data_IF_994231140309
#
_entry.id   IF_994231140309
#
_cell.length_a   1.000
_cell.length_b   1.000
_cell.length_c   1.000
_cell.angle_alpha   90.00
_cell.angle_beta   90.00
_cell.angle_gamma   90.00
#
_symmetry.space_group_name_H-M   'P 1'
#
loop_
_entity.id
_entity.type
_entity.pdbx_description
1 polymer ?
#
# COMPACT_ATOMS: atom_id res chain seq x y z
N UNK A 1 72.77 -76.21 63.36
CA UNK A 1 71.21 -75.72 63.05
C UNK A 1 71.17 -74.91 64.41
N UNK A 2 70.43 -73.64 64.14
CA UNK A 2 70.09 -72.64 63.47
C UNK A 2 70.49 -71.40 63.85
N UNK A 3 71.08 -70.80 63.24
CA UNK A 3 70.99 -68.85 63.44
C UNK A 3 70.19 -68.96 62.78
N UNK A 4 68.74 -68.47 63.04
CA UNK A 4 67.34 -67.57 62.25
C UNK A 4 66.32 -67.49 63.26
N UNK A 5 66.24 -66.06 63.60
CA UNK A 5 64.58 -65.72 63.65
C UNK A 5 64.93 -64.23 64.31
N UNK A 6 65.37 -63.07 64.30
CA UNK A 6 64.64 -62.32 64.84
C UNK A 6 64.87 -61.39 64.09
N UNK A 7 65.66 -61.22 62.12
CA UNK A 7 65.41 -60.65 61.41
C UNK A 7 64.20 -60.51 60.62
N UNK A 8 63.10 -60.95 60.48
CA UNK A 8 61.83 -61.23 59.85
C UNK A 8 60.55 -61.46 60.71
N UNK A 9 60.38 -60.68 61.75
CA UNK A 9 59.26 -60.43 62.27
C UNK A 9 59.37 -58.45 61.68
N UNK A 10 60.13 -58.18 61.61
CA UNK A 10 60.26 -56.26 60.78
C UNK A 10 59.72 -56.17 59.24
N UNK A 11 60.42 -57.24 58.87
CA UNK A 11 60.30 -57.41 57.63
C UNK A 11 58.60 -57.55 57.14
N UNK A 12 58.22 -58.22 57.52
CA UNK A 12 56.65 -58.11 57.10
C UNK A 12 55.87 -56.90 57.74
N UNK A 13 55.98 -56.40 58.50
CA UNK A 13 55.57 -54.95 59.13
C UNK A 13 56.36 -54.23 58.54
N UNK A 14 57.09 -53.79 58.14
CA UNK A 14 57.17 -52.80 56.64
C UNK A 14 57.12 -52.73 55.52
N UNK A 15 56.93 -54.39 54.58
CA UNK A 15 56.08 -54.56 53.45
C UNK A 15 54.80 -54.26 53.64
N UNK A 16 53.73 -54.53 54.77
CA UNK A 16 52.61 -54.05 54.75
C UNK A 16 52.39 -52.91 54.97
N UNK A 17 53.27 -52.04 55.58
CA UNK A 17 53.06 -50.41 55.44
C UNK A 17 53.37 -49.48 54.68
N UNK A 18 54.86 -50.30 53.48
CA UNK A 18 54.81 -49.53 52.37
C UNK A 18 53.75 -50.14 51.19
N UNK A 19 53.28 -51.14 51.36
CA UNK A 19 51.45 -51.25 50.96
C UNK A 19 50.67 -50.59 51.25
N UNK A 20 50.12 -50.16 52.68
CA UNK A 20 49.40 -49.08 52.96
C UNK A 20 50.00 -48.20 52.27
N UNK A 21 51.00 -47.26 52.83
CA UNK A 21 51.64 -46.17 52.46
C UNK A 21 51.68 -45.60 50.79
N UNK A 22 51.66 -46.53 49.80
CA UNK A 22 51.11 -46.93 48.62
C UNK A 22 49.96 -46.78 47.99
N UNK A 23 49.04 -47.11 48.63
CA UNK A 23 48.13 -47.76 48.49
C UNK A 23 47.28 -46.32 48.83
N UNK A 24 47.63 -45.44 50.05
CA UNK A 24 47.33 -44.24 50.79
C UNK A 24 47.69 -43.32 49.56
N UNK A 25 48.71 -43.37 49.27
CA UNK A 25 49.06 -41.96 48.55
C UNK A 25 48.58 -42.23 47.06
N UNK A 26 48.36 -43.60 46.59
CA UNK A 26 47.54 -43.63 45.07
C UNK A 26 46.22 -43.03 45.23
N UNK A 27 45.58 -43.62 46.24
CA UNK A 27 44.41 -42.87 46.57
C UNK A 27 44.11 -41.76 47.01
N UNK A 28 45.15 -41.15 47.84
CA UNK A 28 45.43 -39.55 48.15
C UNK A 28 45.31 -39.02 46.35
N UNK A 29 46.21 -39.23 45.73
CA UNK A 29 46.77 -38.75 44.34
C UNK A 29 45.11 -38.89 43.41
N UNK A 30 44.12 -39.83 43.18
CA UNK A 30 43.38 -40.41 42.88
C UNK A 30 42.06 -39.37 43.51
N UNK A 31 41.91 -39.20 44.76
CA UNK A 31 41.07 -38.23 45.40
C UNK A 31 40.92 -36.87 44.81
N UNK A 32 42.43 -36.38 44.66
CA UNK A 32 43.04 -34.84 44.91
C UNK A 32 42.77 -34.34 43.54
N UNK A 33 43.02 -35.77 41.93
CA UNK A 33 42.75 -35.68 40.92
C UNK A 33 41.22 -35.47 40.86
N UNK A 34 39.98 -35.92 41.04
CA UNK A 34 38.48 -35.85 41.33
C UNK A 34 38.36 -34.35 41.70
N UNK A 35 38.62 -34.14 43.02
CA UNK A 35 38.60 -32.65 43.41
C UNK A 35 39.01 -31.38 42.64
N UNK A 36 40.11 -31.21 41.70
CA UNK A 36 40.48 -30.90 40.77
C UNK A 36 39.48 -30.72 39.21
N UNK A 37 39.00 -32.21 39.11
CA UNK A 37 37.73 -31.76 38.45
C UNK A 37 36.42 -31.11 38.69
N UNK A 38 36.14 -31.60 40.13
CA UNK A 38 35.18 -31.08 40.55
C UNK A 38 35.18 -29.54 40.53
N UNK A 39 36.66 -28.57 40.79
CA UNK A 39 36.59 -27.23 40.87
C UNK A 39 36.95 -26.65 39.56
N UNK A 40 37.18 -27.84 38.46
CA UNK A 40 37.18 -27.13 37.33
C UNK A 40 35.72 -26.99 36.87
N UNK A 41 34.56 -27.71 36.85
CA UNK A 41 33.09 -27.86 36.64
C UNK A 41 32.32 -27.11 37.09
N UNK A 42 32.58 -26.74 38.52
CA UNK A 42 32.02 -25.25 38.98
C UNK A 42 32.13 -24.30 38.90
N UNK A 43 33.50 -24.13 38.57
CA UNK A 43 34.12 -22.91 37.91
C UNK A 43 33.33 -22.69 36.45
N UNK A 44 33.57 -23.30 35.96
CA UNK A 44 32.78 -23.60 34.30
C UNK A 44 31.20 -23.41 34.74
N UNK A 45 30.45 -23.74 35.55
CA UNK A 45 29.33 -23.71 35.36
C UNK A 45 28.84 -22.35 35.91
N UNK A 46 29.83 -21.66 37.04
CA UNK A 46 29.33 -20.55 37.47
C UNK A 46 29.95 -19.69 36.26
N UNK A 47 30.47 -19.80 35.13
CA UNK A 47 31.06 -18.70 33.94
C UNK A 47 29.73 -18.90 33.66
N UNK A 48 29.34 -20.09 33.30
CA UNK A 48 27.58 -19.91 32.21
C UNK A 48 26.80 -19.30 33.35
N UNK A 49 26.90 -19.33 34.71
CA UNK A 49 25.48 -18.87 34.61
C UNK A 49 25.52 -17.33 35.02
N UNK A 50 26.79 -16.95 34.86
CA UNK A 50 27.04 -15.35 35.08
C UNK A 50 26.41 -15.08 33.84
N UNK A 51 27.34 -15.97 32.37
CA UNK A 51 26.42 -15.22 31.00
C UNK A 51 25.54 -15.57 31.03
N UNK A 52 24.26 -16.43 31.52
CA UNK A 52 23.07 -16.66 31.63
C UNK A 52 22.40 -15.07 31.78
N UNK A 53 22.78 -14.60 33.30
CA UNK A 53 22.49 -13.44 33.82
C UNK A 53 22.23 -12.47 33.13
N UNK A 54 23.75 -11.92 32.47
CA UNK A 54 23.52 -11.30 31.25
C UNK A 54 22.75 -11.33 29.91
N UNK A 55 22.82 -12.58 29.91
CA UNK A 55 21.90 -12.58 28.57
C UNK A 55 20.19 -11.99 28.70
N UNK A 56 19.86 -12.69 30.46
CA UNK A 56 18.48 -12.17 30.73
C UNK A 56 18.44 -10.76 31.05
N UNK A 57 19.43 -10.11 31.25
CA UNK A 57 19.09 -8.76 31.84
C UNK A 57 19.30 -8.31 30.66
N UNK A 58 19.75 -8.57 29.27
CA UNK A 58 19.73 -8.02 28.30
C UNK A 58 18.77 -7.93 27.10
N UNK A 59 17.93 -9.29 27.73
CA UNK A 59 16.49 -10.03 27.05
C UNK A 59 15.58 -8.99 27.40
N UNK A 60 15.47 -8.73 28.73
CA UNK A 60 14.43 -8.15 29.69
C UNK A 60 14.47 -6.73 29.40
N UNK A 61 15.61 -6.16 29.21
CA UNK A 61 15.91 -4.47 28.48
C UNK A 61 15.32 -4.34 27.01
N UNK A 62 15.75 -5.85 26.19
CA UNK A 62 14.92 -5.23 24.83
C UNK A 62 13.69 -5.30 24.88
N UNK A 63 12.86 -6.26 25.93
CA UNK A 63 11.57 -6.22 26.01
C UNK A 63 10.84 -4.86 26.69
N UNK A 64 11.60 -4.12 27.52
CA UNK A 64 10.82 -3.50 28.08
C UNK A 64 10.77 -2.08 26.30
N UNK A 65 12.22 -1.88 25.97
CA UNK A 65 11.64 -1.14 24.82
C UNK A 65 11.21 -1.47 23.75
N UNK A 66 10.92 -2.74 23.42
CA UNK A 66 9.39 -3.07 22.46
C UNK A 66 8.35 -2.57 22.82
N UNK A 67 8.08 -2.70 24.30
CA UNK A 67 7.09 -2.78 25.01
C UNK A 67 6.78 -0.40 25.14
N UNK A 68 7.88 -0.26 25.10
CA UNK A 68 7.85 1.10 24.92
C UNK A 68 7.24 1.61 23.40
N UNK A 69 7.75 1.26 22.28
CA UNK A 69 7.44 1.15 21.03
C UNK A 69 5.99 1.28 20.23
N UNK A 70 5.76 0.01 20.73
CA UNK A 70 4.23 -0.97 21.23
C UNK A 70 2.88 -0.20 22.04
N UNK A 71 3.42 1.27 22.75
CA UNK A 71 2.53 1.55 23.86
C UNK A 71 1.34 1.94 23.81
N UNK A 72 1.22 2.53 22.30
CA UNK A 72 -0.46 2.86 21.54
C UNK A 72 -0.73 1.71 20.85
N UNK A 73 -0.30 0.36 20.78
CA UNK A 73 -0.63 -0.85 19.80
C UNK A 73 -1.59 -1.67 20.72
N UNK A 74 -2.96 -1.81 20.27
CA UNK A 74 -3.83 -3.03 21.24
C UNK A 74 -3.92 -3.92 20.00
N UNK A 75 -4.02 -4.97 20.79
CA UNK A 75 -4.30 -6.25 19.64
C UNK A 75 -5.72 -7.23 20.76
N UNK A 76 -6.97 -6.72 19.40
CA UNK A 76 -7.89 -7.69 19.69
C UNK A 76 -8.44 -8.80 18.69
N UNK A 77 -8.45 -10.09 19.69
CA UNK A 77 -9.06 -11.00 18.47
C UNK A 77 -7.37 -10.96 17.42
N UNK A 78 -8.17 -10.96 16.00
CA UNK A 78 -7.46 -10.71 14.83
C UNK A 78 -6.96 -8.90 14.34
N UNK A 79 -7.41 -8.16 15.24
CA UNK A 79 -7.56 -6.37 15.08
C UNK A 79 -6.19 -6.31 15.79
N UNK A 80 -5.63 -5.49 14.74
CA UNK A 80 -4.23 -4.44 15.21
C UNK A 80 -5.10 -3.58 15.42
N UNK A 81 -4.82 -2.57 16.57
CA UNK A 81 -5.60 -1.02 16.87
C UNK A 81 -4.20 -0.30 17.13
N UNK A 82 -4.47 1.11 16.97
CA UNK A 82 -3.68 2.22 17.05
C UNK A 82 -4.77 2.96 18.03
N UNK A 83 -4.15 2.86 19.81
CA UNK A 83 -4.73 3.97 20.15
C UNK A 83 -4.40 5.13 21.16
N UNK A 84 -4.69 6.05 20.47
CA UNK A 84 -4.26 7.57 21.01
C UNK A 84 -2.61 7.74 20.56
N UNK A 85 -2.74 7.39 19.16
CA UNK A 85 -1.54 7.61 18.28
C UNK A 85 -1.85 7.77 16.82
N UNK A 86 -1.21 8.20 15.91
CA UNK A 86 -1.38 8.88 14.63
C UNK A 86 -0.10 7.52 13.93
N UNK A 87 -0.86 6.86 12.75
CA UNK A 87 0.37 5.82 11.86
C UNK A 87 0.66 6.98 10.96
N UNK A 88 2.18 6.86 10.34
CA UNK A 88 2.53 7.74 9.90
C UNK A 88 3.13 6.68 8.64
N UNK A 89 3.38 5.62 7.51
CA UNK A 89 4.01 5.51 6.52
C UNK A 89 4.60 6.60 5.58
N UNK A 90 5.85 6.18 5.53
CA UNK A 90 6.73 7.17 5.19
C UNK A 90 8.11 6.70 4.29
N UNK A 91 8.60 6.99 2.98
CA UNK A 91 9.90 6.18 2.75
C UNK A 91 11.17 6.98 2.59
N UNK A 92 10.73 7.57 4.15
CA UNK A 92 12.40 7.67 4.47
C UNK A 92 12.96 9.13 3.61
N UNK A 93 12.71 9.48 2.78
CA UNK A 93 13.63 10.81 2.37
C UNK A 93 13.22 11.81 2.66
N UNK A 94 12.58 12.04 3.62
CA UNK A 94 12.44 12.86 4.22
C UNK A 94 11.05 14.10 3.59
N UNK A 95 10.51 14.54 2.36
CA UNK A 95 9.50 14.58 1.82
C UNK A 95 8.56 13.81 1.14
N UNK A 96 7.44 14.12 1.32
CA UNK A 96 5.90 13.73 0.41
C UNK A 96 6.19 13.57 -1.04
N UNK A 97 6.51 14.34 -1.78
CA UNK A 97 6.83 14.73 -3.07
C UNK A 97 7.78 13.49 -3.67
N UNK A 98 9.09 13.19 -3.26
CA UNK A 98 10.02 11.64 -3.50
C UNK A 98 9.30 10.86 -3.08
N UNK A 99 9.60 9.90 -4.31
CA UNK A 99 9.33 8.67 -4.74
C UNK A 99 10.53 7.73 -4.71
N UNK A 100 10.73 6.29 -4.00
CA UNK A 100 11.39 5.49 -4.08
C UNK A 100 10.74 3.81 -4.12
N UNK A 101 9.11 4.08 -4.40
CA UNK A 101 8.25 2.66 -4.31
C UNK A 101 7.88 2.13 -3.00
N UNK A 102 8.75 2.79 -1.86
CA UNK A 102 8.16 2.77 -0.43
C UNK A 102 7.24 3.95 0.30
N UNK A 103 6.88 3.58 1.43
CA UNK A 103 5.81 4.72 2.21
C UNK A 103 4.32 4.70 1.38
N UNK A 104 3.71 3.22 1.17
CA UNK A 104 2.50 2.99 0.18
C UNK A 104 1.89 2.18 1.49
N UNK A 105 0.33 2.21 1.61
CA UNK A 105 -0.10 1.46 2.39
C UNK A 105 -0.85 0.99 1.13
N UNK A 106 -0.62 -0.94 1.42
CA UNK A 106 -1.09 -1.36 0.37
C UNK A 106 -2.07 -2.67 1.06
N UNK A 107 -3.30 -2.91 0.71
CA UNK A 107 -4.84 -3.73 0.71
C UNK A 107 -4.71 -4.78 0.34
N UNK A 108 -4.18 -6.25 0.31
CA UNK A 108 -4.35 -7.45 -0.60
C UNK A 108 -2.93 -7.81 -1.08
N UNK A 109 -2.56 -7.98 -1.99
CA UNK A 109 -0.65 -8.53 -3.01
C UNK A 109 -0.45 -7.06 -3.41
N UNK A 110 -1.23 -6.46 -4.18
CA UNK A 110 -0.82 -5.51 -5.14
C UNK A 110 -0.22 -6.36 -6.29
N UNK A 111 -1.17 -7.72 -6.86
CA UNK A 111 -0.56 -8.12 -8.01
C UNK A 111 -0.31 -7.70 -9.70
N UNK A 112 0.49 -8.35 -10.19
CA UNK A 112 0.55 -7.72 -11.50
C UNK A 112 1.03 -8.81 -12.75
N UNK A 113 -0.79 -8.29 -13.48
CA UNK A 113 -1.33 -9.39 -14.00
C UNK A 113 -1.03 -9.51 -15.10
N UNK A 114 -0.15 -8.21 -15.73
CA UNK A 114 0.28 -8.12 -17.21
C UNK A 114 1.44 -8.92 -17.36
N UNK A 115 1.88 -9.61 -17.82
CA UNK A 115 3.13 -10.37 -17.75
C UNK A 115 3.96 -9.54 -18.97
N UNK A 116 5.00 -9.10 -18.76
CA UNK A 116 6.15 -8.78 -19.29
C UNK A 116 6.19 -6.99 -20.03
N UNK A 117 5.68 -6.07 -19.27
CA UNK A 117 5.72 -5.21 -19.04
C UNK A 117 6.03 -4.40 -17.51
N UNK A 118 7.33 -4.74 -17.36
CA UNK A 118 7.32 -4.43 -16.27
C UNK A 118 6.86 -3.01 -14.75
N UNK A 119 6.12 -3.98 -13.83
CA UNK A 119 5.59 -2.93 -12.57
C UNK A 119 6.35 -1.47 -12.76
N UNK A 120 5.26 -0.93 -13.42
CA UNK A 120 5.28 0.59 -12.67
C UNK A 120 4.87 1.01 -12.03
N UNK A 121 4.93 0.60 -10.74
CA UNK A 121 4.90 1.15 -9.46
C UNK A 121 6.13 1.93 -8.33
N UNK A 122 6.24 2.96 -9.25
CA UNK A 122 7.79 3.66 -8.57
C UNK A 122 7.04 4.67 -7.99
N UNK A 123 5.84 5.05 -7.20
CA UNK A 123 5.55 5.79 -6.68
C UNK A 123 5.05 5.75 -5.26
N UNK A 124 5.13 6.77 -4.42
CA UNK A 124 5.49 6.41 -2.65
C UNK A 124 3.95 7.26 -2.14
N UNK A 125 3.85 7.41 -0.60
CA UNK A 125 2.47 7.57 0.12
C UNK A 125 1.24 7.87 -1.28
N UNK A 126 1.19 6.35 -1.00
CA UNK A 126 -0.49 6.18 -2.13
C UNK A 126 -1.36 5.29 -1.51
N UNK A 127 -2.73 5.00 -1.48
CA UNK A 127 -3.58 4.21 -1.07
C UNK A 127 -3.53 2.80 -1.80
N UNK A 128 -3.10 1.61 -2.17
CA UNK A 128 -3.70 0.83 -3.26
C UNK A 128 -4.41 -0.54 -2.51
N UNK A 129 -5.27 -0.62 -3.41
CA UNK A 129 -6.33 -1.92 -3.20
C UNK A 129 -6.49 -2.93 -4.03
N UNK A 130 -6.17 -3.96 -4.62
CA UNK A 130 -6.35 -4.37 -5.78
C UNK A 130 -5.47 -4.75 -7.03
N UNK A 131 -5.74 -5.23 -7.95
CA UNK A 131 -4.33 -5.31 -9.02
C UNK A 131 -4.14 -5.10 -10.21
N UNK A 132 -2.94 -5.19 -11.08
CA UNK A 132 -2.87 -4.84 -11.80
C UNK A 132 -2.44 -2.58 -12.31
N UNK A 133 -2.48 -2.73 -11.13
CA UNK A 133 -2.05 -1.16 -11.18
C UNK A 133 -0.93 -0.46 -11.17
N UNK A 134 -0.87 0.55 -12.29
CA UNK A 134 0.45 1.30 -12.44
C UNK A 134 0.27 2.34 -11.86
N UNK A 135 1.28 3.19 -10.64
CA UNK A 135 1.45 3.80 -10.14
C UNK A 135 2.87 5.11 -9.80
N UNK A 136 3.16 5.64 -10.29
CA UNK A 136 4.65 6.56 -10.36
C UNK A 136 4.70 7.70 -9.44
N UNK A 137 3.79 8.16 -9.33
CA UNK A 137 3.36 9.59 -7.95
C UNK A 137 3.27 9.47 -6.95
N UNK A 138 2.66 10.37 -5.92
CA UNK A 138 2.14 10.50 -4.95
C UNK A 138 0.88 10.80 -4.28
N UNK A 139 0.43 10.70 -3.35
CA UNK A 139 -0.77 11.19 -2.76
C UNK A 139 -1.93 10.65 -3.44
N UNK A 140 -1.34 9.37 -4.44
CA UNK A 140 -3.16 8.70 -4.91
C UNK A 140 -4.38 7.93 -4.43
N UNK A 141 -5.16 7.57 -4.22
CA UNK A 141 -5.79 6.41 -4.14
C UNK A 141 -5.79 5.64 -5.30
N UNK A 142 -5.60 4.02 -5.06
CA UNK A 142 -6.04 3.60 -6.43
C UNK A 142 -6.47 2.12 -5.79
N UNK A 143 -8.04 1.62 -6.46
CA UNK A 143 -8.84 0.75 -6.23
C UNK A 143 -9.34 0.64 -7.24
N UNK A 144 -9.27 -1.26 -7.36
CA UNK A 144 -10.10 -2.15 -8.28
C UNK A 144 -9.03 -2.90 -9.43
N UNK A 145 -8.85 -2.46 -10.88
CA UNK A 145 -8.20 -3.65 -11.98
C UNK A 145 -7.59 -2.43 -12.69
N UNK A 146 -6.14 -2.61 -13.08
CA UNK A 146 -5.51 -2.21 -14.28
C UNK A 146 -5.48 -0.48 -14.66
N UNK A 147 -5.67 0.28 -13.01
CA UNK A 147 -5.73 1.52 -13.11
C UNK A 147 -3.81 2.01 -13.78
N UNK A 148 -4.01 3.56 -14.06
CA UNK A 148 -2.34 4.26 -14.10
C UNK A 148 -2.62 5.40 -13.96
N UNK A 149 -2.22 5.75 -12.87
CA UNK A 149 -1.93 7.22 -12.37
C UNK A 149 -0.33 7.50 -12.29
N UNK A 150 0.34 8.66 -13.02
CA UNK A 150 1.27 8.82 -13.36
C UNK A 150 1.17 10.44 -12.39
N UNK A 151 0.64 10.95 -11.72
CA UNK A 151 0.31 12.24 -11.57
C UNK A 151 -0.02 12.02 -9.34
N UNK A 152 0.14 13.60 -9.31
CA UNK A 152 0.00 13.14 -7.86
C UNK A 152 -1.44 13.63 -7.69
N UNK A 153 -2.11 13.21 -6.48
CA UNK A 153 -3.31 14.02 -6.17
C UNK A 153 -4.62 13.12 -7.00
N UNK A 154 -4.15 12.20 -7.81
CA UNK A 154 -4.92 11.59 -8.65
C UNK A 154 -5.66 10.75 -8.02
N UNK A 155 -6.95 10.15 -8.17
CA UNK A 155 -8.09 8.84 -7.09
C UNK A 155 -8.83 8.41 -8.47
N UNK A 156 -8.26 7.14 -8.31
CA UNK A 156 -9.45 5.71 -9.41
C UNK A 156 -9.61 4.75 -8.36
N UNK A 157 -10.94 5.10 -7.91
CA UNK A 157 -11.65 4.42 -6.48
C UNK A 157 -12.55 3.10 -6.78
N UNK A 158 -12.26 2.73 -8.22
CA UNK A 158 -13.07 1.10 -8.31
C UNK A 158 -13.16 0.70 -9.97
N UNK A 159 -13.39 -0.06 -10.46
CA UNK A 159 -13.81 -0.40 -11.60
C UNK A 159 -12.33 -0.90 -12.59
N UNK A 160 -12.13 -1.08 -13.58
CA UNK A 160 -10.83 -1.23 -14.77
C UNK A 160 -10.28 -0.26 -15.78
N UNK A 161 -8.79 -0.27 -15.66
CA UNK A 161 -8.02 0.27 -16.55
C UNK A 161 -8.80 1.90 -16.69
N UNK A 162 -9.00 2.59 -15.97
CA UNK A 162 -9.31 3.62 -15.91
C UNK A 162 -7.85 4.99 -15.62
N UNK A 163 -7.30 5.99 -16.13
CA UNK A 163 -6.68 6.86 -16.10
C UNK A 163 -6.31 7.98 -15.95
N UNK A 164 -6.41 8.58 -14.56
CA UNK A 164 -6.44 9.73 -14.22
C UNK A 164 -5.14 10.26 -13.82
N UNK A 165 -4.94 10.97 -15.32
CA UNK A 165 -3.85 11.70 -15.73
C UNK A 165 -3.23 13.30 -15.55
N UNK A 166 -4.26 13.88 -14.37
CA UNK A 166 -3.70 15.22 -13.98
C UNK A 166 -4.17 14.94 -12.47
N UNK A 167 -3.27 16.93 -12.42
CA UNK A 167 -3.66 16.88 -10.78
C UNK A 167 -5.03 16.87 -10.25
N UNK A 168 -5.21 16.34 -9.49
CA UNK A 168 -6.37 16.14 -8.71
C UNK A 168 -7.57 15.66 -9.70
N UNK A 169 -7.36 14.37 -10.43
CA UNK A 169 -8.25 13.93 -11.64
C UNK A 169 -9.07 13.01 -10.55
N UNK A 170 -9.80 12.58 -10.12
CA UNK A 170 -10.95 12.00 -10.14
C UNK A 170 -11.85 10.77 -10.96
N UNK A 171 -11.59 9.53 -10.98
CA UNK A 171 -12.44 8.48 -11.64
C UNK A 171 -12.82 7.68 -10.51
N UNK A 172 -14.25 7.61 -10.14
CA UNK A 172 -14.78 6.57 -9.06
C UNK A 172 -14.58 5.16 -9.78
N UNK A 173 -15.31 5.14 -10.90
CA UNK A 173 -15.65 3.78 -11.45
C UNK A 173 -15.78 3.92 -12.75
N UNK A 174 -16.24 2.77 -13.24
CA UNK A 174 -16.62 2.21 -14.49
C UNK A 174 -15.19 2.00 -15.37
N UNK A 175 -14.96 1.38 -17.04
CA UNK A 175 -14.19 1.00 -17.13
C UNK A 175 -13.68 1.99 -18.49
N UNK A 176 -12.32 1.74 -18.87
CA UNK A 176 -11.06 2.29 -19.74
C UNK A 176 -11.72 4.35 -19.43
N UNK A 177 -12.08 4.78 -18.46
CA UNK A 177 -12.00 6.12 -18.60
C UNK A 177 -10.93 7.09 -18.42
N UNK A 178 -10.81 8.00 -18.99
CA UNK A 178 -9.63 9.53 -19.24
C UNK A 178 -9.95 10.21 -18.58
N UNK A 179 -9.22 10.96 -17.89
CA UNK A 179 -8.96 12.35 -17.20
C UNK A 179 -8.01 12.84 -17.46
N UNK A 180 -7.54 13.87 -18.28
CA UNK A 180 -6.92 14.34 -19.25
C UNK A 180 -6.76 15.97 -18.43
N UNK A 181 -7.49 16.23 -17.86
CA UNK A 181 -7.26 18.06 -17.40
C UNK A 181 -7.23 18.13 -15.74
N UNK A 182 -6.80 19.01 -15.50
CA UNK A 182 -6.89 19.04 -13.72
C UNK A 182 -7.86 19.23 -13.49
N UNK A 183 -8.38 18.69 -11.98
CA UNK A 183 -9.40 19.17 -11.10
C UNK A 183 -10.75 18.06 -11.93
N UNK A 184 -10.58 17.88 -12.64
CA UNK A 184 -11.76 17.00 -13.91
C UNK A 184 -12.35 15.84 -13.24
N UNK A 185 -13.48 15.65 -13.52
CA UNK A 185 -14.10 14.00 -12.36
C UNK A 185 -14.75 13.29 -13.36
N UNK A 186 -14.57 11.76 -13.69
CA UNK A 186 -15.33 10.90 -14.00
C UNK A 186 -16.12 10.33 -13.15
N UNK A 187 -17.43 9.82 -12.98
CA UNK A 187 -18.18 9.29 -12.01
C UNK A 187 -18.04 7.99 -12.14
N UNK A 188 -18.09 7.64 -13.69
CA UNK A 188 -17.99 5.85 -14.10
C UNK A 188 -18.34 6.04 -15.42
N UNK A 189 -19.13 5.28 -15.89
CA UNK A 189 -19.82 4.90 -17.55
C UNK A 189 -18.63 4.30 -18.03
N UNK A 190 -17.89 4.27 -18.61
CA UNK A 190 -17.10 3.64 -19.74
C UNK A 190 -16.71 4.47 -21.65
N UNK A 191 -15.40 4.39 -21.50
CA UNK A 191 -14.60 5.62 -22.30
C UNK A 191 -14.94 7.05 -22.33
N UNK A 192 -15.36 6.99 -21.38
CA UNK A 192 -15.04 8.66 -21.05
C UNK A 192 -14.25 9.43 -20.76
N UNK A 193 -14.17 10.57 -21.40
CA UNK A 193 -12.76 11.70 -21.29
C UNK A 193 -13.51 13.13 -20.90
N UNK A 194 -13.15 13.38 -19.84
CA UNK A 194 -13.13 14.80 -18.99
C UNK A 194 -11.44 15.09 -18.99
N UNK A 195 -11.79 15.95 -20.40
CA UNK A 195 -10.67 16.95 -20.83
C UNK A 195 -10.25 18.33 -20.60
N UNK A 196 -12.05 18.69 -19.97
CA UNK A 196 -11.47 19.77 -19.86
C UNK A 196 -11.19 20.57 -18.38
N UNK A 197 -10.45 21.63 -18.00
CA UNK A 197 -10.37 21.72 -16.65
C UNK A 197 -11.58 21.54 -15.96
N UNK A 198 -11.99 21.54 -14.95
CA UNK A 198 -12.55 21.16 -13.70
C UNK A 198 -14.14 21.28 -14.28
N UNK A 199 -13.80 20.03 -15.58
CA UNK A 199 -15.05 19.34 -15.98
C UNK A 199 -15.47 17.97 -15.60
N UNK A 200 -16.95 17.66 -15.68
CA UNK A 200 -17.57 16.82 -15.33
C UNK A 200 -18.48 15.72 -16.10
N UNK A 201 -17.56 14.39 -16.08
CA UNK A 201 -18.63 13.35 -16.86
C UNK A 201 -18.98 12.84 -15.90
N UNK A 202 -20.37 12.48 -15.53
CA UNK A 202 -20.91 11.86 -14.29
C UNK A 202 -21.32 10.20 -15.00
N UNK A 203 -21.11 10.00 -16.54
CA UNK A 203 -21.51 8.45 -16.86
C UNK A 203 -21.59 8.07 -18.17
N UNK A 204 -22.75 6.82 -18.28
CA UNK A 204 -22.73 6.78 -19.68
C UNK A 204 -21.26 6.21 -20.58
N UNK A 205 -21.55 6.42 -21.98
CA UNK A 205 -20.68 5.61 -22.93
C UNK A 205 -19.94 6.48 -23.65
N UNK A 206 -18.39 6.93 -24.09
CA UNK A 206 -17.74 7.65 -25.39
C UNK A 206 -18.41 8.92 -24.54
N UNK A 207 -18.47 9.37 -23.29
CA UNK A 207 -18.97 11.17 -23.75
C UNK A 207 -17.28 11.74 -23.44
N UNK A 208 -17.48 13.07 -23.86
CA UNK A 208 -16.31 14.11 -23.90
C UNK A 208 -16.15 15.41 -23.01
N UNK A 209 -15.79 15.80 -22.98
CA UNK A 209 -16.10 17.19 -22.21
C UNK A 209 -14.31 17.84 -22.77
N UNK A 210 -14.42 19.02 -22.92
CA UNK A 210 -12.83 19.85 -23.70
C UNK A 210 -12.65 21.20 -23.20
N UNK A 211 -13.93 21.56 -22.31
CA UNK A 211 -13.60 23.28 -22.06
C UNK A 211 -14.21 23.15 -20.58
N UNK A 212 -13.55 24.51 -20.07
CA UNK A 212 -13.57 24.28 -18.38
C UNK A 212 -14.45 24.54 -17.92
N UNK A 213 -15.07 24.00 -17.25
CA UNK A 213 -16.63 23.96 -16.40
C UNK A 213 -17.54 23.36 -17.07
N UNK A 214 -17.41 22.32 -18.23
CA UNK A 214 -18.15 21.82 -18.80
C UNK A 214 -18.63 20.28 -18.34
N UNK A 215 -19.92 19.90 -18.59
CA UNK A 215 -20.47 18.69 -17.86
C UNK A 215 -21.15 18.02 -19.30
N UNK A 216 -20.47 16.95 -18.82
CA UNK A 216 -21.73 15.91 -19.39
C UNK A 216 -22.34 14.84 -18.44
N UNK A 217 -23.82 15.18 -18.48
CA UNK A 217 -24.57 14.01 -17.44
C UNK A 217 -24.77 12.52 -17.87
N UNK A 218 -24.49 12.44 -18.37
CA UNK A 218 -24.17 10.32 -19.05
C UNK A 218 -25.01 10.71 -20.70
N UNK A 219 -25.24 9.67 -21.32
CA UNK A 219 -25.67 9.65 -22.41
C UNK A 219 -24.66 8.19 -23.21
N UNK A 220 -24.56 8.72 -24.69
CA UNK A 220 -23.79 8.10 -25.54
C UNK A 220 -23.40 9.37 -26.82
N UNK A 221 -21.90 9.41 -26.58
CA UNK A 221 -21.55 9.88 -27.57
C UNK A 221 -21.42 11.63 -27.59
N UNK A 222 -21.83 12.05 -26.31
CA UNK A 222 -22.23 13.33 -26.08
C UNK A 222 -20.98 14.03 -25.64
N UNK A 223 -20.80 15.21 -25.82
CA UNK A 223 -19.72 16.24 -26.19
C UNK A 223 -20.06 17.74 -25.69
N UNK A 224 -19.08 18.16 -24.74
CA UNK A 224 -19.37 19.95 -24.09
C UNK A 224 -18.30 19.93 -24.33
N UNK A 225 -17.94 20.50 -24.91
CA UNK A 225 -16.56 21.77 -25.74
C UNK A 225 -16.65 23.04 -25.81
N UNK A 226 -17.56 23.69 -25.02
CA UNK A 226 -17.93 25.21 -24.65
C UNK A 226 -17.54 25.38 -23.41
N UNK A 227 -17.41 26.73 -23.12
CA UNK A 227 -16.92 26.98 -21.46
C UNK A 227 -17.84 26.80 -20.71
N UNK A 228 -18.21 26.45 -19.80
CA UNK A 228 -19.04 26.25 -18.82
C UNK A 228 -20.24 25.91 -19.71
N UNK A 229 -20.04 25.08 -20.19
CA UNK A 229 -21.61 23.89 -21.41
C UNK A 229 -21.99 23.10 -20.66
N UNK A 230 -22.95 22.48 -21.27
CA UNK A 230 -23.52 21.32 -20.92
C UNK A 230 -24.60 20.17 -21.71
N UNK A 231 -23.86 19.47 -21.60
CA UNK A 231 -25.15 18.22 -22.28
C UNK A 231 -25.70 17.19 -21.01
N UNK A 232 -27.19 17.40 -21.09
CA UNK A 232 -27.80 16.67 -19.52
C UNK A 232 -27.94 15.20 -20.31
N UNK A 233 -27.92 14.80 -21.41
CA UNK A 233 -27.83 13.38 -21.88
C UNK A 233 -27.93 13.00 -23.14
N UNK A 234 -28.64 11.71 -23.58
CA UNK A 234 -29.14 11.54 -25.00
C UNK A 234 -27.93 10.98 -25.60
N UNK A 235 -27.58 10.91 -26.98
CA UNK A 235 -27.23 10.32 -27.69
C UNK A 235 -26.56 11.33 -28.78
N UNK A 236 -25.10 11.47 -29.33
CA UNK A 236 -24.62 11.77 -30.21
C UNK A 236 -24.54 14.13 -29.83
N UNK A 237 -24.78 14.32 -28.80
CA UNK A 237 -25.66 15.82 -28.73
C UNK A 237 -24.27 16.41 -28.60
N UNK A 238 -23.90 17.76 -28.77
CA UNK A 238 -22.67 18.41 -29.09
C UNK A 238 -23.19 20.20 -28.32
N UNK A 239 -22.50 20.28 -27.25
CA UNK A 239 -22.69 21.85 -26.66
C UNK A 239 -21.10 22.40 -26.89
N UNK A 240 -20.97 23.47 -28.17
CA UNK A 240 -19.88 23.49 -28.57
C UNK A 240 -19.47 24.67 -28.00
N UNK A 241 -20.34 25.89 -27.63
CA UNK A 241 -20.04 27.40 -26.92
C UNK A 241 -20.18 27.65 -26.01
N UNK A 242 -19.58 29.17 -25.34
CA UNK A 242 -19.90 29.13 -24.59
C UNK A 242 -21.00 29.24 -23.64
N UNK A 243 -21.20 28.98 -22.32
CA UNK A 243 -22.47 28.46 -21.65
C UNK A 243 -23.57 28.36 -22.44
N UNK A 244 -23.26 27.23 -23.72
CA UNK A 244 -24.29 26.26 -24.48
C UNK A 244 -25.05 25.28 -23.60
N UNK A 245 -26.44 25.08 -23.66
CA UNK A 245 -26.85 23.98 -23.43
C UNK A 245 -27.61 22.65 -24.26
N UNK A 246 -27.16 21.68 -24.00
CA UNK A 246 -28.21 20.70 -24.97
C UNK A 246 -28.63 19.51 -24.07
N UNK A 247 -30.17 19.33 -23.31
CA UNK A 247 -31.01 19.10 -22.56
C UNK A 247 -30.76 17.48 -22.71
N UNK A 248 -31.36 16.82 -24.03
CA UNK A 248 -31.14 15.79 -24.79
C UNK A 248 -31.34 15.66 -25.82
N UNK A 249 -31.64 14.43 -26.24
CA UNK A 249 -32.64 13.78 -27.40
C UNK A 249 -31.26 13.13 -27.99
N UNK A 250 -31.28 13.49 -29.66
CA UNK A 250 -30.40 13.09 -30.70
C UNK A 250 -29.84 13.04 -31.63
N UNK A 251 -28.45 13.47 -31.65
CA UNK A 251 -27.84 14.82 -32.86
C UNK A 251 -27.74 16.11 -32.30
N UNK A 252 -28.20 16.62 -31.61
CA UNK A 252 -28.64 17.63 -31.65
C UNK A 252 -27.19 18.62 -31.14
N UNK A 253 -27.01 19.77 -31.30
CA UNK A 253 -25.93 20.80 -31.50
C UNK A 253 -26.32 22.19 -31.11
N UNK A 254 -25.24 22.90 -30.17
CA UNK A 254 -25.85 24.30 -29.74
C UNK A 254 -24.08 24.82 -30.00
N UNK A 255 -24.60 25.90 -30.93
CA UNK A 255 -22.79 26.40 -31.52
C UNK A 255 -23.10 27.87 -31.00
N UNK A 256 -24.03 28.38 -30.87
CA UNK A 256 -24.19 29.58 -29.84
C UNK A 256 -23.51 29.76 -28.67
N UNK A 257 -22.85 31.06 -28.15
CA UNK A 257 -23.25 31.22 -27.36
C UNK A 257 -24.19 31.88 -26.41
N UNK A 258 -24.63 31.18 -25.42
CA UNK A 258 -25.71 31.25 -24.27
C UNK A 258 -27.31 30.39 -25.15
N UNK A 259 -26.77 29.81 -25.80
CA UNK A 259 -27.73 29.06 -27.27
C UNK A 259 -28.31 27.47 -26.12
N UNK A 260 -29.85 27.55 -26.63
CA UNK A 260 -29.87 26.25 -25.62
C UNK A 260 -31.14 25.19 -26.83
N UNK A 261 -30.54 23.91 -26.92
CA UNK A 261 -31.45 23.00 -27.39
C UNK A 261 -31.98 22.02 -26.51
N UNK A 262 -33.46 22.35 -26.10
CA UNK A 262 -34.28 21.32 -25.13
C UNK A 262 -34.77 19.94 -25.29
N UNK A 263 -34.22 19.52 -27.08
CA UNK A 263 -34.25 18.40 -27.23
C UNK A 263 -34.44 17.94 -28.62
N UNK A 264 -35.30 16.71 -28.50
CA UNK A 264 -35.18 16.45 -30.16
C UNK A 264 -34.61 15.67 -30.74
N UNK A 265 -34.34 15.41 -32.38
CA UNK A 265 -33.64 15.15 -33.17
C UNK A 265 -33.16 15.88 -34.37
N UNK A 266 -31.92 15.69 -34.23
CA UNK A 266 -31.12 16.41 -35.64
C UNK A 266 -31.45 18.50 -34.77
N UNK A 267 -31.27 19.13 -34.11
CA UNK A 267 -31.64 19.88 -33.89
C UNK A 267 -30.41 21.05 -33.99
N UNK A 268 -29.90 22.29 -34.41
CA UNK A 268 -28.83 22.68 -34.65
C UNK A 268 -28.89 24.36 -34.54
N UNK A 269 -28.00 24.96 -33.03
CA UNK A 269 -28.58 26.55 -33.06
C UNK A 269 -26.66 27.05 -33.19
N UNK A 270 -27.24 27.88 -33.90
CA UNK A 270 -25.94 29.16 -34.42
C UNK A 270 -25.94 30.41 -34.06
N UNK A 271 -26.94 31.01 -33.71
CA UNK A 271 -26.93 32.26 -33.09
C UNK A 271 -26.87 32.16 -31.48
N UNK A 272 -26.32 33.63 -31.06
CA UNK A 272 -25.93 34.09 -29.55
C UNK A 272 -27.09 34.11 -29.16
N UNK A 273 -27.36 33.77 -27.83
CA UNK A 273 -28.69 33.23 -26.92
C UNK A 273 -30.03 32.87 -28.07
N UNK A 274 -29.63 32.39 -28.89
CA UNK A 274 -30.53 31.72 -29.77
C UNK A 274 -31.05 30.16 -29.21
N UNK A 275 -32.56 29.74 -29.02
CA UNK A 275 -33.14 28.71 -28.27
C UNK A 275 -34.00 27.86 -29.53
N UNK A 276 -33.82 26.31 -29.57
CA UNK A 276 -34.46 25.67 -30.02
C UNK A 276 -35.37 23.82 -29.28
N UNK A 277 -36.60 23.57 -29.74
CA UNK A 277 -36.93 22.31 -29.39
C UNK A 277 -36.81 21.36 -30.15
N UNK A 278 -37.58 20.25 -29.94
CA UNK A 278 -38.37 19.14 -30.83
C UNK A 278 -39.27 19.66 -31.07
N UNK A 279 -40.33 18.87 -31.83
CA UNK A 279 -41.66 19.00 -32.44
C UNK A 279 -42.63 18.80 -31.71
N UNK A 280 -43.67 19.57 -31.01
CA UNK A 280 -44.73 19.18 -30.06
C UNK A 280 -45.26 17.80 -30.34
N UNK A 281 -45.29 17.01 -31.45
CA UNK A 281 -45.43 15.60 -32.11
C UNK A 281 -44.10 15.25 -33.10
N UNK A 282 -43.03 14.19 -32.54
CA UNK A 282 -42.65 13.98 -33.15
C UNK A 282 -43.32 12.52 -34.24
N UNK A 283 -43.25 13.20 -35.66
CA UNK A 283 -43.95 12.09 -36.79
C UNK A 283 -42.29 10.89 -37.02
N UNK A 284 -42.41 9.96 -37.15
CA UNK A 284 -41.90 8.55 -37.22
C UNK A 284 -40.77 8.74 -37.86
#
# INVERSE_FOLDING_TARGET
MNKMTKKNRNILTVSNLIFALVFCVNFSVKAETHTDEIYGWKHKLQKQIKELKRQNEMQQQSIDELKALLGCVVKIDNDFIIEGCNLHVRNALGQTDSTDETGNVIIGYNEDISIGDGSQRTGSHNLIMGVDHRYTSYGTIVHGTGHSTSVQNAAAIGGAHNRPHNFGAVIIGGSENFVSASQSVVIGGSFNDAGGASSVVVGGQSNSTFSFGSLVAGGNGNEADGGDSAVFGGQGNQAMAGWSVVVGGQGNAAWGEHSTVTGGRNRSVNGPYDWRAGTLFETE
#
